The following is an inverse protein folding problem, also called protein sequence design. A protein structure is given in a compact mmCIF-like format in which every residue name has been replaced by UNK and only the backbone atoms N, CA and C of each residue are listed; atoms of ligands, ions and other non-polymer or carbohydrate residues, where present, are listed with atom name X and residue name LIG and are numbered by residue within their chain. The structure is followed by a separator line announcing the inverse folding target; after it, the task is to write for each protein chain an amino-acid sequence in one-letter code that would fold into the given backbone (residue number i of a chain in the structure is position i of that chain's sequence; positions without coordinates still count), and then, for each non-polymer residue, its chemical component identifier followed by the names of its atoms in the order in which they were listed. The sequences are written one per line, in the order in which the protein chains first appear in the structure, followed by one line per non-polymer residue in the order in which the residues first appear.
data_IF_248855209268
#
_entry.id   IF_248855209268
#
_cell.length_a   1.000
_cell.length_b   1.000
_cell.length_c   1.000
_cell.angle_alpha   90.00
_cell.angle_beta   90.00
_cell.angle_gamma   90.00
#
_symmetry.space_group_name_H-M   'P 1'
#
loop_
_entity.id
_entity.type
_entity.pdbx_description
1 polymer ?
#
# COMPACT_ATOMS: atom_id res chain seq x y z
N UNK A 1 6.99 1.65 9.99
CA UNK A 1 5.53 3.19 10.10
C UNK A 1 4.77 3.48 8.72
N UNK A 2 4.44 3.99 8.76
CA UNK A 2 3.41 5.04 7.76
C UNK A 2 4.08 6.20 7.11
N UNK A 3 3.11 6.59 6.27
CA UNK A 3 3.72 7.69 5.42
C UNK A 3 3.36 9.05 7.07
N UNK A 4 2.52 9.01 7.80
CA UNK A 4 2.06 9.93 8.28
C UNK A 4 3.49 10.44 9.46
N UNK A 5 3.66 8.85 9.81
CA UNK A 5 4.66 8.82 10.95
C UNK A 5 6.04 9.43 11.05
N UNK A 6 6.77 8.68 9.38
CA UNK A 6 7.93 9.03 8.42
C UNK A 6 8.07 10.57 8.63
N UNK A 7 7.15 11.52 8.56
CA UNK A 7 7.30 12.59 8.39
C UNK A 7 7.61 13.30 10.04
N UNK A 8 7.86 12.75 10.92
CA UNK A 8 7.94 13.21 12.53
C UNK A 8 9.09 12.43 13.07
N UNK A 9 9.23 10.81 12.42
CA UNK A 9 10.30 9.90 12.92
C UNK A 9 10.76 9.47 11.58
N UNK A 10 11.32 10.26 11.33
CA UNK A 10 12.33 9.96 9.68
C UNK A 10 13.56 8.74 10.13
N UNK A 11 13.94 8.39 11.48
CA UNK A 11 14.40 6.94 11.77
C UNK A 11 14.13 6.11 11.65
N UNK A 12 12.84 5.58 11.68
CA UNK A 12 12.34 4.56 11.42
C UNK A 12 11.74 4.15 10.10
N UNK A 13 12.11 2.87 9.54
CA UNK A 13 12.11 2.62 8.13
C UNK A 13 10.02 3.19 8.27
N UNK A 14 9.88 2.81 7.23
CA UNK A 14 8.77 2.04 6.67
C UNK A 14 8.18 0.33 6.49
N UNK A 15 7.74 0.12 6.98
CA UNK A 15 7.92 -1.77 7.17
C UNK A 15 6.77 -2.40 7.18
N UNK A 16 5.65 -1.56 7.16
CA UNK A 16 4.51 -1.90 6.37
C UNK A 16 3.79 -1.62 4.88
N UNK A 17 3.55 -2.24 4.32
CA UNK A 17 2.75 -2.68 2.77
C UNK A 17 2.28 -3.03 2.03
N UNK A 18 1.23 -2.85 1.84
CA UNK A 18 0.53 -3.76 0.34
C UNK A 18 0.95 -3.81 -0.96
N UNK A 19 1.01 -5.00 -1.06
CA UNK A 19 1.87 -5.69 -2.63
C UNK A 19 0.24 -5.07 -3.32
N UNK A 20 0.41 -4.92 -4.24
CA UNK A 20 -0.20 -4.81 -5.88
C UNK A 20 -0.11 -4.66 -6.94
N UNK A 21 -0.61 -5.25 -8.06
CA UNK A 21 -0.73 -5.56 -9.23
C UNK A 21 -0.73 -4.27 -10.15
N UNK A 22 -0.13 -4.19 -10.95
CA UNK A 22 -0.95 -3.22 -12.42
C UNK A 22 -1.64 -3.88 -13.05
N UNK A 23 -2.99 -3.54 -12.92
CA UNK A 23 -4.16 -4.13 -13.91
C UNK A 23 -4.46 -3.54 -15.46
N UNK A 24 -3.91 -2.01 -14.87
CA UNK A 24 -4.66 -1.54 -15.87
C UNK A 24 -3.42 -0.15 -16.63
N UNK A 25 -3.21 -0.07 -17.66
CA UNK A 25 -2.39 0.55 -17.82
C UNK A 25 -2.54 1.58 -18.83
N UNK A 26 -2.18 3.17 -18.77
CA UNK A 26 -2.69 4.36 -19.76
C UNK A 26 -1.29 5.22 -20.30
N UNK A 27 -1.46 6.39 -21.21
CA UNK A 27 -0.10 6.89 -20.91
C UNK A 27 0.27 7.93 -20.01
N UNK A 28 -0.56 8.43 -19.54
CA UNK A 28 -0.95 8.99 -17.87
C UNK A 28 -1.53 8.53 -16.44
N UNK A 29 -2.08 7.19 -16.64
CA UNK A 29 -2.36 6.62 -15.46
C UNK A 29 -2.18 5.06 -15.19
N UNK A 30 -1.92 4.47 -14.27
CA UNK A 30 -2.36 2.88 -14.18
C UNK A 30 -3.81 2.91 -13.01
N UNK A 31 -3.87 1.46 -13.00
CA UNK A 31 -4.85 0.86 -11.84
C UNK A 31 -3.99 -0.34 -11.39
N UNK A 32 -4.31 0.18 -9.62
CA UNK A 32 -3.80 -1.55 -9.27
C UNK A 32 -5.04 -2.27 -8.78
N UNK A 33 -5.14 -3.51 -8.57
CA UNK A 33 -5.51 -4.63 -7.74
C UNK A 33 -6.04 -4.39 -5.99
N UNK A 34 -5.69 -3.00 -5.71
CA UNK A 34 -5.62 -2.81 -4.26
C UNK A 34 -6.57 -1.68 -3.99
N UNK A 35 -7.66 -1.68 -3.48
CA UNK A 35 -8.32 -0.45 -3.00
C UNK A 35 -8.89 -0.28 -1.90
N UNK A 36 -9.75 0.91 -1.35
CA UNK A 36 -9.72 0.81 0.37
C UNK A 36 -10.41 -0.39 1.11
N UNK A 37 -10.72 -1.31 0.64
CA UNK A 37 -10.76 -2.71 1.39
C UNK A 37 -9.48 -3.39 1.65
N UNK A 38 -8.29 -3.29 0.77
CA UNK A 38 -7.17 -3.06 1.49
C UNK A 38 -6.25 -2.33 1.81
N UNK A 39 -6.58 -0.83 2.11
CA UNK A 39 -5.51 0.02 2.35
C UNK A 39 -6.69 1.11 3.03
N UNK A 40 -6.49 1.33 4.12
CA UNK A 40 -6.87 2.55 4.55
C UNK A 40 -6.92 3.71 3.91
N UNK A 41 -7.93 4.76 3.75
CA UNK A 41 -7.83 5.91 3.98
C UNK A 41 -7.89 7.16 4.86
N UNK A 42 -7.28 6.59 5.83
CA UNK A 42 -7.15 7.50 7.38
C UNK A 42 -5.79 8.41 6.93
N UNK A 43 -6.07 9.57 7.54
CA UNK A 43 -4.72 10.58 7.58
C UNK A 43 -4.17 10.79 6.32
N UNK A 44 -4.50 10.38 5.29
CA UNK A 44 -4.10 10.95 3.98
C UNK A 44 -4.21 9.90 3.01
N UNK A 45 -2.99 10.20 1.74
CA UNK A 45 -2.88 9.10 0.63
C UNK A 45 -1.92 8.40 0.96
N UNK A 46 -1.80 6.79 0.22
CA UNK A 46 -0.99 5.99 0.08
C UNK A 46 0.06 6.89 -0.64
N UNK A 47 1.18 6.05 -1.08
CA UNK A 47 2.37 6.40 -1.56
C UNK A 47 3.03 4.95 -2.31
N UNK A 48 3.60 5.36 -3.54
CA UNK A 48 4.25 4.08 -3.89
C UNK A 48 5.49 4.20 -3.81
N UNK A 49 5.56 3.21 -3.03
CA UNK A 49 7.18 2.93 -2.37
C UNK A 49 8.62 2.91 -3.05
N UNK A 50 8.44 2.23 -4.45
CA UNK A 50 9.49 2.34 -5.33
C UNK A 50 9.64 3.69 -6.59
N UNK A 51 8.06 4.28 -6.49
CA UNK A 51 8.05 5.05 -7.66
C UNK A 51 7.42 6.28 -6.68
N UNK A 52 7.64 7.22 -5.42
CA UNK A 52 7.62 8.37 -5.06
C UNK A 52 6.57 9.69 -5.53
N UNK A 53 7.36 9.64 -6.61
CA UNK A 53 6.83 10.60 -7.52
C UNK A 53 5.57 10.34 -8.66
N UNK A 54 5.00 9.22 -8.14
CA UNK A 54 3.41 8.86 -9.08
C UNK A 54 2.53 8.95 -7.80
N UNK A 55 1.44 9.96 -8.38
CA UNK A 55 0.58 9.93 -7.46
C UNK A 55 -0.89 9.53 -7.53
N UNK A 56 -1.15 8.72 -6.37
CA UNK A 56 -2.79 8.32 -6.08
C UNK A 56 -3.73 9.02 -6.15
N UNK A 57 -4.23 9.25 -6.88
CA UNK A 57 -5.72 9.95 -6.95
C UNK A 57 -7.24 9.50 -7.11
N UNK A 58 -7.01 8.33 -6.98
CA UNK A 58 -8.38 7.65 -6.74
C UNK A 58 -7.77 6.38 -6.08
N UNK A 59 -8.75 6.11 -5.02
CA UNK A 59 -8.92 5.18 -4.19
C UNK A 59 -10.22 4.16 -4.21
N UNK A 60 -10.89 3.59 -4.90
CA UNK A 60 -12.25 2.96 -4.98
C UNK A 60 -11.84 2.02 -3.89
N UNK A 61 -13.15 1.17 -3.82
CA UNK A 61 -13.06 0.00 -3.18
C UNK A 61 -12.04 -1.12 -3.19
N UNK A 62 -11.68 -1.69 -4.80
CA UNK A 62 -10.69 -2.45 -4.98
C UNK A 62 -9.48 -2.14 -5.64
N UNK A 63 -10.12 -0.73 -6.42
CA UNK A 63 -8.77 -0.60 -7.23
C UNK A 63 -8.44 1.17 -6.87
N UNK A 64 -7.07 1.25 -6.88
CA UNK A 64 -5.98 2.28 -6.65
C UNK A 64 -5.62 2.74 -8.29
N UNK A 65 -6.22 4.16 -8.81
CA UNK A 65 -5.52 4.88 -9.57
C UNK A 65 -4.59 6.04 -9.47
N UNK A 66 -3.45 5.57 -10.43
CA UNK A 66 -2.61 6.36 -9.86
C UNK A 66 -1.92 7.44 -10.91
N UNK A 67 -1.78 8.24 -10.91
CA UNK A 67 -0.84 9.21 -12.11
C UNK A 67 0.47 8.86 -12.29
N UNK A 68 0.67 9.13 -13.63
CA UNK A 68 1.88 8.57 -13.80
C UNK A 68 3.23 9.79 -13.89
N UNK A 69 4.05 9.79 -13.00
CA UNK A 69 5.64 10.50 -13.19
C UNK A 69 6.29 10.11 -14.10
N UNK A 70 6.73 8.88 -14.37
CA UNK A 70 7.44 7.88 -15.15
C UNK A 70 6.99 7.01 -16.07
N UNK A 71 6.30 7.10 -16.97
CA UNK A 71 6.02 6.16 -17.99
C UNK A 71 6.44 4.60 -18.36
N UNK A 72 7.90 4.55 -17.27
CA UNK A 72 8.33 2.87 -17.32
C UNK A 72 7.01 1.87 -16.67
N UNK A 73 6.79 1.94 -15.88
CA UNK A 73 6.02 1.05 -15.56
C UNK A 73 4.94 0.25 -16.13
N UNK A 74 4.42 -1.05 -16.79
CA UNK A 74 3.89 -2.10 -17.44
C UNK A 74 2.86 -2.41 -16.51
N UNK A 75 1.42 -2.79 -17.36
CA UNK A 75 1.33 -4.12 -17.02
C UNK A 75 1.13 -5.20 -16.23
N UNK A 76 0.95 -6.14 -15.39
CA UNK A 76 1.33 -6.95 -14.49
C UNK A 76 2.89 -6.93 -13.50
N UNK A 77 3.57 -5.80 -13.78
CA UNK A 77 4.29 -4.43 -12.63
C UNK A 77 3.82 -4.99 -11.03
N UNK A 78 4.27 -5.43 -10.46
CA UNK A 78 4.00 -5.37 -8.88
C UNK A 78 4.90 -4.01 -8.04
N UNK A 79 3.72 -3.10 -7.51
CA UNK A 79 4.49 -1.77 -6.78
C UNK A 79 4.26 -2.54 -5.25
N UNK A 80 5.30 -2.24 -4.38
CA UNK A 80 4.34 -2.04 -2.95
C UNK A 80 3.77 -0.50 -2.51
N UNK A 81 2.48 -0.86 -2.02
CA UNK A 81 1.54 0.22 -1.69
C UNK A 81 1.65 1.10 0.11
N UNK A 82 2.87 2.30 0.16
CA UNK A 82 2.77 1.75 1.75
C UNK A 82 1.08 2.94 2.53
N UNK A 83 0.56 2.61 3.24
CA UNK A 83 -0.57 3.08 3.70
C UNK A 83 -0.04 4.27 4.44
N UNK A 84 -1.05 5.65 4.38
CA UNK A 84 -1.10 6.59 5.14
C UNK A 84 -0.97 6.47 6.58
N UNK A 85 -1.57 5.07 6.83
CA UNK A 85 -2.13 5.51 8.58
C UNK A 85 -1.83 3.27 8.70
N UNK A 86 -0.71 2.86 9.43
CA UNK A 86 -1.09 1.36 10.01
C UNK A 86 -2.16 0.95 10.31
N UNK A 87 -2.02 1.36 11.67
CA UNK A 87 -3.21 -0.03 12.36
C UNK A 87 -4.44 0.25 11.84
N UNK A 88 -5.28 1.10 10.83
CA UNK A 88 -6.32 1.22 10.47
C UNK A 88 -6.29 0.00 9.03
N UNK A 89 -5.61 0.18 8.37
CA UNK A 89 -5.06 -0.84 7.40
C UNK A 89 -4.65 -2.09 7.73
N UNK A 90 -4.18 -2.49 8.87
CA UNK A 90 -3.57 -4.03 9.33
C UNK A 90 -5.40 -4.12 10.47
N UNK A 91 -6.37 -3.76 10.25
CA UNK A 91 -7.43 -4.14 10.74
C UNK A 91 -8.49 -4.60 9.52
N UNK A 92 -8.03 -4.39 8.60
CA UNK A 92 -8.88 -4.39 6.98
C UNK A 92 -8.06 -5.76 6.85
N UNK A 93 -7.19 -6.63 7.68
CA UNK A 93 -6.50 -7.83 7.31
C UNK A 93 -6.44 -8.97 8.54
N UNK A 94 -6.67 -9.89 7.86
CA UNK A 94 -7.00 -11.10 9.23
C UNK A 94 -5.28 -11.54 9.06
N UNK A 95 -4.35 -11.40 8.16
CA UNK A 95 -2.92 -11.95 8.88
C UNK A 95 -2.28 -10.74 8.01
N UNK A 96 -0.97 -11.20 8.52
CA UNK A 96 0.38 -10.16 7.40
C UNK A 96 1.37 -11.32 7.28
N UNK A 97 1.93 -10.61 6.22
CA UNK A 97 3.13 -11.89 5.59
C UNK A 97 4.27 -11.15 6.12
N UNK A 98 5.23 -11.74 6.51
CA UNK A 98 6.47 -11.10 7.33
C UNK A 98 7.84 -11.34 6.26
N UNK A 99 8.62 -10.70 5.67
CA UNK A 99 9.21 -10.68 4.70
C UNK A 99 10.99 -10.12 5.39
N UNK A 100 12.03 -11.25 4.92
CA UNK A 100 13.38 -10.70 4.98
C UNK A 100 13.95 -11.04 4.00
N UNK A 101 14.89 -9.99 3.30
CA UNK A 101 15.96 -10.09 2.15
C UNK A 101 15.01 -10.88 1.51
N UNK A 102 13.57 -10.50 0.99
CA UNK A 102 13.00 -11.16 -0.21
C UNK A 102 12.13 -12.11 0.19
N UNK A 103 12.82 -12.90 0.69
CA UNK A 103 11.84 -13.86 1.32
C UNK A 103 10.62 -14.35 2.41
N UNK A 104 9.69 -14.88 2.50
CA UNK A 104 8.65 -15.12 3.40
C UNK A 104 9.11 -15.61 4.34
N UNK A 105 9.14 -15.29 5.47
CA UNK A 105 9.84 -15.07 6.62
C UNK A 105 8.75 -16.00 7.85
N UNK A 106 7.62 -15.66 7.54
CA UNK A 106 6.64 -16.05 8.46
C UNK A 106 4.93 -15.14 8.20
N UNK A 107 4.21 -16.03 8.58
CA UNK A 107 2.76 -15.93 8.28
C UNK A 107 2.37 -15.35 9.51
N UNK A 108 2.09 -13.85 9.94
CA UNK A 108 1.15 -14.12 11.59
C UNK A 108 -0.39 -13.41 11.14
N UNK A 109 -1.43 -14.07 12.15
CA UNK A 109 -2.58 -13.74 12.67
C UNK A 109 -2.76 -12.24 12.59
N UNK A 110 -3.24 -11.44 12.61
CA UNK A 110 -3.86 -10.28 13.22
C UNK A 110 -5.42 -10.25 14.21
N UNK A 111 -4.93 -10.60 15.54
CA UNK A 111 -5.76 -11.33 16.51
C UNK A 111 -6.96 -10.58 16.67
N UNK A 112 -6.54 -8.96 16.80
CA UNK A 112 -7.41 -8.07 16.95
C UNK A 112 -8.00 -7.85 15.67
N UNK A 113 -8.04 -8.26 14.26
CA UNK A 113 -8.60 -7.93 13.44
C UNK A 113 -10.05 -7.70 13.12
N UNK A 114 -10.86 -7.07 13.16
CA UNK A 114 -12.56 -7.26 13.10
C UNK A 114 -13.45 -7.77 14.52
N UNK A 115 -12.36 -7.20 15.51
CA UNK A 115 -13.11 -7.73 16.90
C UNK A 115 -13.00 -6.56 17.99
N UNK A 116 -14.20 -5.82 17.99
CA UNK A 116 -14.85 -4.47 18.88
C UNK A 116 -15.35 -5.14 19.61
N UNK A 117 -15.12 -5.90 20.33
CA UNK A 117 -15.95 -6.12 21.88
C UNK A 117 -14.96 -6.83 22.51
#
# INVERSE_FOLDING_TARGET
MDCAYQAVRPEFGMALSILATVISRRPRWYVLDAGSKAISRDFGTPIIKERPQDCVTKLSEEHTTVDVADPSITMGARVEVIPAHCCATMNLHRRCVALRQGRVEAIWPIEASGRYD
#
